data_IF_926929708588
#
_entry.id   IF_926929708588
#
_cell.length_a   1.000
_cell.length_b   1.000
_cell.length_c   1.000
_cell.angle_alpha   90.00
_cell.angle_beta   90.00
_cell.angle_gamma   90.00
#
_symmetry.space_group_name_H-M   'P 1'
#
loop_
_entity.id
_entity.type
_entity.pdbx_description
1 polymer ?
#
# COMPACT_ATOMS: atom_id res chain seq x y z
N UNK A 1 5.99 -17.03 7.71
CA UNK A 1 4.73 -17.39 7.44
C UNK A 1 3.96 -16.45 6.15
N UNK A 2 3.94 -16.53 4.89
CA UNK A 2 3.80 -15.42 3.96
C UNK A 2 2.13 -15.59 3.88
N UNK A 3 1.22 -15.13 3.63
CA UNK A 3 -0.16 -15.49 3.19
C UNK A 3 -1.01 -15.77 4.48
N UNK A 4 -0.92 -14.34 4.98
CA UNK A 4 -1.96 -14.82 6.34
C UNK A 4 -3.63 -14.32 5.79
N UNK A 5 -4.08 -15.00 5.86
CA UNK A 5 -5.65 -14.92 5.53
C UNK A 5 -6.16 -14.36 6.70
N UNK A 6 -6.91 -13.24 6.55
CA UNK A 6 -7.71 -12.36 7.77
C UNK A 6 -8.62 -13.24 7.54
N UNK A 7 -9.58 -13.41 8.40
CA UNK A 7 -10.91 -13.61 8.12
C UNK A 7 -11.93 -12.57 9.83
N UNK A 8 -12.92 -11.80 8.42
CA UNK A 8 -13.76 -11.44 8.99
C UNK A 8 -14.67 -11.07 8.36
N UNK A 9 -15.96 -11.80 9.16
CA UNK A 9 -17.46 -12.46 9.06
C UNK A 9 -17.33 -12.94 7.61
N UNK A 10 -17.14 -14.03 7.09
CA UNK A 10 -17.06 -14.53 5.89
C UNK A 10 -16.05 -14.44 4.54
N UNK A 11 -15.76 -12.76 4.93
CA UNK A 11 -14.59 -12.58 3.67
C UNK A 11 -13.04 -12.59 4.06
N UNK A 12 -12.27 -12.86 3.15
CA UNK A 12 -10.86 -13.39 3.05
C UNK A 12 -9.99 -12.49 2.80
N UNK A 13 -9.38 -11.44 3.43
CA UNK A 13 -8.27 -10.61 2.62
C UNK A 13 -7.24 -11.68 2.22
N UNK A 14 -6.68 -11.76 1.37
CA UNK A 14 -5.38 -12.82 0.95
C UNK A 14 -3.83 -11.59 0.52
N UNK A 15 -3.15 -11.97 1.33
CA UNK A 15 -1.89 -11.08 1.08
C UNK A 15 -1.11 -12.02 0.19
N UNK A 16 -0.78 -11.37 -1.07
CA UNK A 16 -0.10 -11.71 -1.88
C UNK A 16 1.07 -11.33 -1.97
N UNK A 17 2.53 -12.06 -0.88
CA UNK A 17 3.41 -11.02 -0.93
C UNK A 17 4.67 -12.26 -1.55
N UNK A 18 5.80 -11.86 -1.99
CA UNK A 18 6.56 -12.74 -2.66
C UNK A 18 6.94 -13.99 -2.30
N UNK A 19 7.23 -14.85 -2.53
CA UNK A 19 7.79 -16.20 -1.96
C UNK A 19 8.67 -16.07 -1.35
N UNK A 20 8.69 -16.97 0.18
CA UNK A 20 9.67 -17.61 1.11
C UNK A 20 11.37 -17.18 0.74
N UNK A 21 11.51 -17.95 -0.90
CA UNK A 21 12.53 -18.03 -1.57
C UNK A 21 12.83 -16.57 -2.17
N UNK A 22 12.82 -15.66 -2.15
CA UNK A 22 13.12 -14.05 -2.47
C UNK A 22 13.29 -13.86 -0.78
N UNK A 23 13.85 -12.46 -0.98
CA UNK A 23 13.99 -11.84 0.36
C UNK A 23 13.07 -10.48 0.33
N UNK A 24 12.61 -10.66 -0.65
CA UNK A 24 11.50 -9.38 -0.84
C UNK A 24 10.37 -9.65 -0.28
N UNK A 25 10.27 -10.90 0.36
CA UNK A 25 8.91 -11.36 1.07
C UNK A 25 9.08 -11.36 2.52
N UNK A 26 10.26 -10.95 3.63
CA UNK A 26 10.66 -10.97 4.46
C UNK A 26 9.82 -9.70 5.07
N UNK A 27 8.98 -9.38 6.34
CA UNK A 27 8.45 -8.49 7.06
C UNK A 27 8.69 -8.76 8.56
N UNK A 28 9.01 -7.50 8.85
CA UNK A 28 8.96 -6.91 10.11
C UNK A 28 7.88 -7.14 11.35
N UNK A 29 7.54 -7.91 12.37
CA UNK A 29 6.45 -8.40 13.16
C UNK A 29 5.43 -7.14 13.15
N UNK A 30 5.97 -5.93 13.33
CA UNK A 30 5.26 -4.75 13.28
C UNK A 30 4.54 -4.22 12.32
N UNK A 31 4.80 -4.53 10.60
CA UNK A 31 4.12 -4.43 9.60
C UNK A 31 3.66 -5.14 9.22
N UNK A 32 3.80 -6.57 9.92
CA UNK A 32 2.21 -7.80 9.75
C UNK A 32 1.28 -7.58 10.45
N UNK A 33 1.27 -6.82 11.72
CA UNK A 33 0.03 -5.96 12.62
C UNK A 33 -0.73 -5.31 11.90
N UNK A 34 0.57 -4.22 11.58
CA UNK A 34 -0.26 -2.73 10.11
C UNK A 34 -1.00 -3.81 9.16
N UNK A 35 -0.58 -4.77 8.26
CA UNK A 35 -0.91 -5.54 7.16
C UNK A 35 -2.07 -6.11 7.43
N UNK A 36 -1.94 -6.88 8.77
CA UNK A 36 -3.40 -7.89 9.41
C UNK A 36 -4.81 -6.67 9.99
N UNK A 37 -4.73 -5.43 10.00
CA UNK A 37 -5.44 -3.72 10.52
C UNK A 37 -5.95 -3.39 8.91
N UNK A 38 -4.67 -3.37 7.76
CA UNK A 38 -5.04 -3.23 6.73
C UNK A 38 -6.19 -4.43 5.83
N UNK A 39 -6.11 -5.39 6.19
CA UNK A 39 -6.97 -6.37 5.33
C UNK A 39 -8.20 -6.31 6.25
N UNK A 40 -8.28 -6.21 7.53
CA UNK A 40 -9.96 -5.72 7.60
C UNK A 40 -10.34 -4.18 7.06
N UNK A 41 -9.83 -3.69 7.10
CA UNK A 41 -10.16 -1.99 5.90
C UNK A 41 -10.13 -2.71 4.77
N UNK A 42 -9.44 -3.29 4.40
CA UNK A 42 -9.80 -3.84 3.18
C UNK A 42 -11.23 -4.49 2.56
N UNK A 43 -11.39 -5.28 3.66
CA UNK A 43 -12.60 -5.73 3.44
C UNK A 43 -13.82 -5.19 3.84
N UNK A 44 -13.99 -4.28 4.25
CA UNK A 44 -15.01 -3.45 4.06
C UNK A 44 -15.56 -2.82 2.95
N UNK A 45 -14.47 -2.65 2.30
CA UNK A 45 -14.67 -2.33 0.80
C UNK A 45 -14.24 -3.34 -0.04
N UNK A 46 -14.82 -4.73 0.13
CA UNK A 46 -14.91 -5.66 -0.89
C UNK A 46 -13.53 -6.45 -1.16
N UNK A 47 -12.47 -5.70 -0.94
CA UNK A 47 -11.23 -6.58 -1.40
C UNK A 47 -11.03 -7.46 -0.31
N UNK A 48 -10.56 -8.77 -1.68
CA UNK A 48 -10.42 -10.36 -1.31
C UNK A 48 -9.09 -10.39 -1.11
N UNK A 49 -8.09 -9.82 -2.17
CA UNK A 49 -6.33 -10.08 -1.93
C UNK A 49 -6.18 -8.83 -2.46
N UNK A 50 -4.51 -8.57 -2.02
CA UNK A 50 -3.81 -7.40 -1.86
C UNK A 50 -2.49 -7.88 -2.83
N UNK A 51 -2.28 -7.71 -3.77
CA UNK A 51 -0.76 -8.20 -4.51
C UNK A 51 0.32 -6.89 -3.53
N UNK A 52 1.19 -7.43 -2.73
CA UNK A 52 2.59 -6.71 -2.69
C UNK A 52 3.51 -6.94 -2.88
N UNK A 53 4.56 -6.25 -3.79
CA UNK A 53 5.55 -7.02 -4.85
C UNK A 53 7.23 -6.89 -4.03
N UNK A 54 6.98 -5.79 -2.74
CA UNK A 54 8.26 -5.80 -2.51
C UNK A 54 8.17 -5.59 -0.58
N UNK A 55 8.57 -6.34 0.09
CA UNK A 55 8.52 -5.86 1.74
C UNK A 55 10.17 -5.25 2.18
N UNK A 56 11.14 -6.37 1.60
CA UNK A 56 12.05 -5.94 2.66
C UNK A 56 13.09 -5.88 1.50
N UNK A 57 14.18 -4.47 1.21
CA UNK A 57 15.18 -4.65 0.02
C UNK A 57 16.38 -4.61 0.92
N UNK A 58 17.36 -5.56 0.97
CA UNK A 58 18.80 -5.29 2.05
C UNK A 58 19.62 -3.98 1.38
N UNK A 59 20.28 -3.55 2.49
CA UNK A 59 20.78 -2.09 1.90
C UNK A 59 20.03 -0.43 1.05
N UNK A 60 19.01 -0.63 0.71
CA UNK A 60 17.83 -0.18 0.18
C UNK A 60 18.25 1.47 1.41
N UNK A 61 18.29 2.26 0.42
CA UNK A 61 18.15 4.13 0.95
C UNK A 61 16.97 4.76 -0.15
N UNK A 62 17.15 6.17 0.51
CA UNK A 62 16.61 6.93 0.16
C UNK A 62 16.61 7.22 -0.97
N UNK A 63 16.38 7.90 -2.18
CA UNK A 63 16.58 8.49 -3.59
C UNK A 63 17.38 9.36 -2.74
N UNK A 64 18.64 9.79 -3.89
CA UNK A 64 19.66 10.78 -3.38
C UNK A 64 20.18 10.86 -2.33
N UNK A 65 20.11 9.73 -1.26
CA UNK A 65 20.68 9.83 0.63
C UNK A 65 21.13 8.87 0.58
N UNK A 66 21.90 9.32 1.74
CA UNK A 66 22.76 7.99 2.54
C UNK A 66 21.38 7.27 3.50
N UNK A 67 20.50 7.71 3.71
CA UNK A 67 19.73 7.51 4.65
C UNK A 67 19.25 6.05 4.44
N UNK A 68 19.07 5.54 5.19
CA UNK A 68 18.45 4.10 5.08
C UNK A 68 16.46 3.67 4.59
N UNK A 69 16.28 3.23 3.89
CA UNK A 69 14.68 3.22 3.32
C UNK A 69 14.15 2.45 4.25
N UNK A 70 13.05 2.34 4.49
CA UNK A 70 12.10 1.08 5.50
C UNK A 70 11.66 0.02 4.87
N UNK A 71 12.27 -0.17 3.53
CA UNK A 71 12.68 -1.66 3.18
C UNK A 71 13.47 -2.03 3.75
N UNK A 72 14.80 -1.77 4.16
CA UNK A 72 15.99 -1.81 4.48
C UNK A 72 16.05 -2.69 5.93
N UNK A 73 14.63 -2.37 6.79
CA UNK A 73 14.11 -2.90 8.28
C UNK A 73 12.88 -4.22 7.79
N UNK A 74 12.62 -4.37 6.73
CA UNK A 74 11.26 -4.80 6.20
C UNK A 74 10.13 -4.27 7.27
N UNK A 75 10.33 -2.77 7.38
CA UNK A 75 9.22 -1.98 7.57
C UNK A 75 8.44 -1.34 6.66
N UNK A 76 8.03 -1.63 5.13
CA UNK A 76 7.53 -0.80 4.19
C UNK A 76 6.95 -2.05 3.06
N UNK A 77 5.70 -1.51 2.32
CA UNK A 77 5.31 -2.74 1.55
C UNK A 77 4.77 -2.10 0.34
N UNK A 78 5.18 -2.30 -0.75
CA UNK A 78 4.57 -1.75 -2.13
C UNK A 78 3.66 -2.52 -2.66
N UNK A 79 2.71 -1.58 -2.51
CA UNK A 79 1.30 -2.15 -2.89
C UNK A 79 0.79 -2.16 -4.62
N UNK A 80 0.65 -3.14 -4.95
CA UNK A 80 0.75 -2.63 -6.96
C UNK A 80 -0.98 -2.79 -6.87
N UNK A 81 -1.79 -3.78 -6.82
CA UNK A 81 -3.16 -4.02 -6.82
C UNK A 81 -4.06 -4.45 -5.73
N UNK A 82 -5.25 -4.46 -5.96
CA UNK A 82 -6.22 -5.00 -4.95
C UNK A 82 -7.39 -5.78 -5.69
N UNK A 83 -7.82 -6.63 -5.55
CA UNK A 83 -8.69 -7.94 -6.51
C UNK A 83 -9.79 -7.49 -5.26
N UNK A 84 -11.46 -7.40 -6.10
CA UNK A 84 -12.22 -7.26 -5.71
C UNK A 84 -13.37 -8.94 -5.27
N UNK A 85 -14.21 -8.40 -4.53
CA UNK A 85 -15.44 -9.76 -4.62
C UNK A 85 -15.92 -9.99 -6.26
N UNK A 86 -15.97 -9.06 -6.90
CA UNK A 86 -16.91 -9.31 -8.10
C UNK A 86 -15.74 -9.68 -9.19
N UNK A 87 -14.30 -9.78 -8.93
CA UNK A 87 -13.35 -10.90 -9.66
C UNK A 87 -12.49 -9.06 -10.46
N UNK A 88 -12.91 -8.00 -10.70
CA UNK A 88 -12.70 -7.21 -10.95
C UNK A 88 -10.82 -6.72 -9.89
N UNK A 89 -9.98 -6.51 -11.08
CA UNK A 89 -8.44 -5.93 -10.32
C UNK A 89 -8.15 -4.41 -10.32
N UNK A 90 -7.85 -3.71 -9.48
CA UNK A 90 -7.85 -2.05 -9.31
C UNK A 90 -6.25 -2.41 -9.59
N UNK A 91 -5.43 -1.81 -10.25
CA UNK A 91 -4.62 -1.78 -10.71
C UNK A 91 -3.42 -0.29 -10.38
N UNK A 92 -2.82 -0.17 -9.71
CA UNK A 92 -1.93 1.38 -9.45
C UNK A 92 -1.50 2.02 -10.52
N UNK A 93 -0.73 1.48 -11.58
CA UNK A 93 0.10 1.62 -12.34
C UNK A 93 -1.01 1.73 -13.51
N UNK A 94 -2.27 1.64 -13.67
CA UNK A 94 -3.19 1.58 -14.49
C UNK A 94 -4.35 2.28 -14.14
N UNK A 95 -4.88 2.20 -12.88
CA UNK A 95 -6.05 2.56 -12.69
C UNK A 95 -5.64 4.19 -11.71
N UNK A 96 -4.67 4.42 -11.51
CA UNK A 96 -4.63 5.92 -10.70
C UNK A 96 -3.48 6.43 -11.83
N UNK A 97 -4.85 7.38 -12.17
CA UNK A 97 -3.98 9.03 -13.20
C UNK A 97 -3.30 10.07 -11.83
N UNK A 98 -2.20 9.44 -12.37
CA UNK A 98 -1.15 10.17 -11.48
C UNK A 98 -0.83 11.74 -11.93
N UNK A 99 -0.78 12.57 -10.41
CA UNK A 99 -0.56 14.22 -11.06
C UNK A 99 0.20 14.62 -10.13
N UNK A 100 1.70 14.47 -9.80
CA UNK A 100 2.83 14.92 -9.33
C UNK A 100 2.96 15.76 -8.69
N UNK A 101 2.74 15.98 -7.49
CA UNK A 101 2.40 16.93 -6.55
C UNK A 101 1.27 17.50 -5.69
N UNK A 102 -0.47 17.03 -6.13
CA UNK A 102 -1.38 17.22 -6.07
C UNK A 102 -1.92 16.58 -5.14
N UNK A 103 -2.80 16.37 -4.14
CA UNK A 103 -3.52 15.63 -2.93
C UNK A 103 -3.63 14.85 -3.77
N UNK A 104 -3.47 13.46 -2.27
CA UNK A 104 -3.77 11.96 -2.78
C UNK A 104 -5.45 12.33 -2.81
N UNK A 105 -5.88 12.93 -1.58
CA UNK A 105 -6.96 12.53 -0.77
C UNK A 105 -7.65 14.20 -0.42
N UNK A 106 -8.65 14.31 0.23
CA UNK A 106 -9.09 15.47 0.54
C UNK A 106 -10.34 16.36 -1.01
N UNK A 107 -10.33 17.78 -0.28
CA UNK A 107 -11.65 18.44 -1.50
C UNK A 107 -10.58 18.96 -2.01
N UNK A 108 -9.10 19.29 -2.22
CA UNK A 108 -8.45 19.28 -3.53
C UNK A 108 -7.78 18.24 -4.31
N UNK A 109 -8.27 17.25 -3.57
CA UNK A 109 -7.60 15.80 -4.77
C UNK A 109 -8.60 16.21 -6.12
N UNK A 110 -7.43 16.35 -6.83
CA UNK A 110 -7.97 16.49 -8.46
C UNK A 110 -8.38 14.70 -9.01
N UNK A 111 -9.29 14.81 -9.40
CA UNK A 111 -9.42 13.28 -10.56
C UNK A 111 -8.57 13.78 -11.33
N UNK A 112 -7.96 12.58 -12.07
CA UNK A 112 -7.38 13.24 -13.06
C UNK A 112 -7.87 11.96 -14.21
N UNK A 113 -9.40 10.95 -13.73
CA UNK A 113 -9.96 10.44 -14.62
C UNK A 113 -10.82 10.00 -13.79
N UNK A 114 -12.02 9.90 -15.04
CA UNK A 114 -13.64 9.96 -13.97
C UNK A 114 -14.51 8.16 -14.19
N UNK A 115 -12.74 7.29 -14.61
CA UNK A 115 -13.62 6.00 -14.46
C UNK A 115 -13.68 5.66 -13.29
N UNK A 116 -14.77 4.21 -13.25
CA UNK A 116 -15.56 3.65 -11.91
C UNK A 116 -13.58 3.46 -10.98
N UNK A 117 -12.78 2.86 -12.00
CA UNK A 117 -11.71 2.16 -11.28
C UNK A 117 -10.84 2.90 -10.62
N UNK A 118 -10.62 4.24 -11.08
CA UNK A 118 -9.66 5.18 -10.81
C UNK A 118 -10.66 6.17 -9.36
N UNK A 119 -11.94 6.35 -9.62
CA UNK A 119 -12.43 6.07 -8.43
C UNK A 119 -12.70 5.65 -6.97
N UNK A 120 -12.70 4.32 -7.44
CA UNK A 120 -12.77 3.19 -6.18
C UNK A 120 -11.61 3.24 -5.97
N UNK A 121 -10.54 2.78 -6.48
CA UNK A 121 -9.06 3.17 -5.98
C UNK A 121 -8.54 4.49 -5.51
N UNK A 122 -8.71 5.55 -5.73
CA UNK A 122 -8.73 6.49 -4.93
C UNK A 122 -9.81 6.89 -3.42
N UNK A 123 -10.81 6.30 -3.96
CA UNK A 123 -11.57 6.05 -2.39
C UNK A 123 -11.03 5.26 -1.14
N UNK A 124 -10.33 4.09 -2.25
CA UNK A 124 -10.12 2.52 -0.88
C UNK A 124 -8.70 3.54 -0.33
N UNK A 125 -7.73 4.28 -1.17
CA UNK A 125 -6.61 4.45 -0.38
C UNK A 125 -6.84 6.20 -0.03
N UNK A 126 -7.89 6.37 0.34
CA UNK A 126 -8.19 7.43 1.17
C UNK A 126 -8.97 7.12 2.48
N UNK A 127 -9.50 5.79 2.62
CA UNK A 127 -9.80 4.88 3.80
C UNK A 127 -9.09 4.67 4.20
N UNK A 128 -7.91 3.83 3.67
CA UNK A 128 -6.55 3.19 3.98
C UNK A 128 -5.76 4.42 5.30
N UNK A 129 -5.75 5.57 4.25
CA UNK A 129 -5.25 7.00 5.11
C UNK A 129 -5.77 7.23 6.14
N UNK A 130 -7.45 7.53 6.14
CA UNK A 130 -8.15 7.84 7.34
C UNK A 130 -7.90 6.76 8.42
N UNK A 131 -7.41 5.28 8.53
CA UNK A 131 -7.49 4.84 9.56
C UNK A 131 -5.72 4.93 10.24
N UNK A 132 -4.91 5.95 9.61
CA UNK A 132 -3.51 6.30 10.15
C UNK A 132 -2.53 4.76 10.75
N UNK A 133 -3.04 3.84 10.14
CA UNK A 133 -2.11 2.40 10.10
C UNK A 133 -0.82 3.02 9.61
N UNK A 134 -0.29 3.44 9.19
CA UNK A 134 1.17 3.60 8.47
C UNK A 134 1.79 5.04 8.74
N UNK A 135 2.93 5.31 8.82
CA UNK A 135 3.60 6.68 9.10
C UNK A 135 3.92 7.14 8.08
N UNK A 136 4.06 6.69 6.23
CA UNK A 136 3.55 7.16 5.68
C UNK A 136 3.23 6.37 4.22
N UNK A 137 2.25 7.30 3.74
CA UNK A 137 1.63 6.66 2.38
C UNK A 137 2.44 7.20 1.10
N UNK A 138 3.23 6.71 0.53
CA UNK A 138 3.27 7.30 -0.76
C UNK A 138 2.59 7.17 -2.11
N UNK A 139 2.00 7.77 -2.25
CA UNK A 139 1.21 7.44 -3.96
C UNK A 139 1.74 7.75 -5.26
N UNK A 140 1.24 7.67 -6.34
CA UNK A 140 1.65 8.21 -7.72
C UNK A 140 1.56 9.31 -7.69
N UNK A 141 1.42 10.25 -7.03
CA UNK A 141 1.41 11.21 -6.64
C UNK A 141 3.01 12.14 -6.25
N UNK A 142 3.13 11.19 -5.54
CA UNK A 142 4.59 11.57 -4.79
C UNK A 142 5.82 11.82 -5.73
N UNK A 143 6.39 10.93 -6.58
CA UNK A 143 6.91 11.32 -7.72
C UNK A 143 6.63 9.98 -8.99
N UNK A 144 7.45 10.15 -9.62
CA UNK A 144 7.90 9.57 -10.49
C UNK A 144 8.32 7.58 -10.35
N UNK A 145 8.81 7.74 -9.35
CA UNK A 145 9.16 6.19 -8.99
C UNK A 145 8.18 5.56 -8.00
N UNK A 146 7.50 6.10 -7.56
CA UNK A 146 6.07 6.01 -7.22
C UNK A 146 5.31 5.32 -8.13
N UNK A 147 4.67 5.55 -9.18
CA UNK A 147 4.00 5.75 -10.37
C UNK A 147 2.96 4.63 -10.66
N UNK A 148 3.63 3.39 -10.06
CA UNK A 148 2.79 1.58 -9.97
C UNK A 148 2.80 1.51 -9.04
N UNK A 149 3.15 2.22 -7.85
CA UNK A 149 2.80 1.34 -6.18
C UNK A 149 2.18 2.48 -5.24
N UNK A 150 1.65 1.70 -4.28
CA UNK A 150 1.48 2.73 -3.06
C UNK A 150 2.65 2.03 -2.27
N UNK A 151 3.24 3.09 -1.32
CA UNK A 151 4.48 2.53 -0.46
C UNK A 151 3.72 3.00 0.79
N UNK A 152 3.42 1.84 1.44
CA UNK A 152 3.40 1.99 3.09
C UNK A 152 4.48 1.55 4.12
N UNK A 153 4.60 2.88 4.97
CA UNK A 153 5.91 2.15 6.02
C UNK A 153 5.47 2.56 7.45
N UNK A 154 5.99 1.68 8.19
CA UNK A 154 6.01 2.35 9.43
C UNK A 154 7.61 3.25 9.75
N UNK A 155 7.73 3.76 10.65
CA UNK A 155 8.95 4.49 10.94
C UNK A 155 9.45 3.92 11.80
N UNK A 156 10.86 2.84 12.06
CA UNK A 156 11.49 2.59 13.13
C UNK A 156 11.44 3.01 14.58
N UNK A 157 11.47 4.42 14.26
CA UNK A 157 11.80 5.52 15.79
C UNK A 157 10.59 6.29 15.83
N UNK A 158 9.19 5.77 15.39
CA UNK A 158 8.12 6.37 16.18
C UNK A 158 7.94 7.52 15.70
N UNK A 159 7.85 8.13 14.16
CA UNK A 159 7.22 9.19 13.85
C UNK A 159 6.04 10.06 13.11
N UNK A 160 5.67 10.65 13.40
CA UNK A 160 3.87 10.76 12.99
C UNK A 160 4.36 10.89 11.83
N UNK A 161 2.64 9.78 11.10
CA UNK A 161 2.25 9.71 10.07
C UNK A 161 1.89 10.58 8.80
N UNK A 162 2.19 10.85 7.44
CA UNK A 162 1.92 11.72 6.29
C UNK A 162 1.82 10.49 5.04
N UNK A 163 0.38 11.01 4.47
CA UNK A 163 0.09 10.84 3.06
C UNK A 163 0.43 11.95 2.33
N UNK A 164 1.19 11.34 1.45
CA UNK A 164 1.74 12.27 0.43
C UNK A 164 1.77 11.48 -0.85
#
# INVERSE_FOLDING_TARGET
PVGRRVRQEGFAVRLQVPPRSSPYGVLDCRLTLALGELAAVLAEHGVVAVRIDNTYRPRAHLPGSRRPSQHNYALAADVTAFTLADGRTLEIERDWPAAIGAPACGPEAELGSDTLEALELRNLVCAIAARQLFHHILTPNYDVAHRNHLHLDLQRDNARGNIR
#
